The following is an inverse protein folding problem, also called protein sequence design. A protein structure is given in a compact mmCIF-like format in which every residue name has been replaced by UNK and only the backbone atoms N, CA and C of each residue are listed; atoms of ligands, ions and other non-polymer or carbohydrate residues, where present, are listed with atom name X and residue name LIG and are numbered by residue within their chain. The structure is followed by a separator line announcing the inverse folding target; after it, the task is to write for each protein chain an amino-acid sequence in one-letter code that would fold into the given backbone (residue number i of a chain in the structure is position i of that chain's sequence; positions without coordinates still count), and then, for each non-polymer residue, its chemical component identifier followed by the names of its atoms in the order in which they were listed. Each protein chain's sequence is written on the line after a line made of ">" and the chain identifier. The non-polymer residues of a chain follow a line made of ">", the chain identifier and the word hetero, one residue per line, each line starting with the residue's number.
data_IF_837218203081
#
_entry.id   IF_837218203081
#
_cell.length_a   1.000
_cell.length_b   1.000
_cell.length_c   1.000
_cell.angle_alpha   90.00
_cell.angle_beta   90.00
_cell.angle_gamma   90.00
#
_symmetry.space_group_name_H-M   'P 1'
#
loop_
_entity.id
_entity.type
_entity.pdbx_description
1 polymer ?
#
# COMPACT_ATOMS: atom_id res chain seq x y z
N UNK A 1 11.85 10.32 10.69
CA UNK A 1 11.42 11.44 9.77
C UNK A 1 11.47 11.41 8.41
N UNK A 2 12.74 12.14 8.35
CA UNK A 2 12.57 12.30 6.54
C UNK A 2 13.55 10.97 6.24
N UNK A 3 14.49 10.43 7.12
CA UNK A 3 14.89 9.17 6.65
C UNK A 3 14.01 7.97 5.92
N UNK A 4 12.64 7.44 6.95
CA UNK A 4 11.72 6.91 6.31
C UNK A 4 11.29 7.29 5.16
N UNK A 5 11.04 8.25 4.80
CA UNK A 5 10.36 8.59 3.27
C UNK A 5 11.83 8.71 2.52
N UNK A 6 13.04 8.82 2.83
CA UNK A 6 13.52 8.52 1.82
C UNK A 6 14.19 7.15 1.14
N UNK A 7 14.00 6.27 2.22
CA UNK A 7 13.58 4.59 2.43
C UNK A 7 12.49 4.29 1.42
N UNK A 8 11.34 4.98 1.39
CA UNK A 8 9.66 4.77 0.91
C UNK A 8 10.30 4.91 -0.77
N UNK A 9 11.36 6.27 -1.29
CA UNK A 9 11.62 6.70 -2.27
C UNK A 9 12.23 5.81 -2.60
N UNK A 10 13.13 4.99 -2.38
CA UNK A 10 13.98 3.85 -2.95
C UNK A 10 13.48 2.86 -3.50
N UNK A 11 12.40 2.11 -3.03
CA UNK A 11 10.84 1.42 -3.34
C UNK A 11 10.73 1.02 -5.30
N UNK A 12 10.54 3.26 -5.50
CA UNK A 12 10.02 3.30 -6.54
C UNK A 12 9.92 2.85 -7.66
N UNK A 13 11.55 1.84 -7.87
CA UNK A 13 12.33 1.46 -8.83
C UNK A 13 12.12 0.27 -8.98
N UNK A 14 11.68 -0.72 -7.83
CA UNK A 14 11.38 -2.25 -7.74
C UNK A 14 9.51 -1.48 -7.98
N UNK A 15 9.01 -0.91 -7.55
CA UNK A 15 7.50 -0.42 -8.02
C UNK A 15 7.36 -0.59 -9.65
N UNK A 16 7.91 0.78 -10.38
CA UNK A 16 8.01 0.57 -11.52
C UNK A 16 8.49 -0.61 -12.26
N UNK A 17 9.60 -1.18 -11.78
CA UNK A 17 9.80 -3.07 -12.19
C UNK A 17 8.77 -4.17 -12.50
N UNK A 18 8.20 -4.06 -11.33
CA UNK A 18 6.64 -4.63 -11.04
C UNK A 18 5.66 -4.43 -12.09
N UNK A 19 5.51 -3.26 -12.04
CA UNK A 19 3.86 -2.76 -12.79
C UNK A 19 4.05 -2.63 -13.94
N UNK A 20 5.39 -2.18 -14.29
CA UNK A 20 5.94 -2.61 -15.75
C UNK A 20 5.82 -3.90 -16.58
N UNK A 21 5.67 -5.22 -15.36
CA UNK A 21 5.43 -6.53 -16.17
C UNK A 21 4.01 -6.58 -15.78
N UNK A 22 3.24 -5.85 -15.44
CA UNK A 22 2.00 -5.92 -15.03
C UNK A 22 1.13 -6.80 -13.88
N UNK A 23 2.60 -6.54 -12.77
CA UNK A 23 2.36 -7.23 -11.46
C UNK A 23 1.81 -6.32 -10.67
N UNK A 24 0.73 -6.27 -9.66
CA UNK A 24 -0.11 -5.56 -8.87
C UNK A 24 0.49 -6.40 -7.27
N UNK A 25 0.61 -5.64 -7.00
CA UNK A 25 1.30 -6.05 -5.17
C UNK A 25 0.02 -6.15 -4.26
N UNK A 26 -1.11 -5.31 -4.26
CA UNK A 26 -2.07 -5.99 -3.49
C UNK A 26 -2.47 -5.57 -2.31
N UNK A 27 -1.19 -5.76 -1.36
CA UNK A 27 -1.17 -5.77 -0.08
C UNK A 27 -0.13 -4.70 0.58
N UNK A 28 0.27 -3.95 -0.56
CA UNK A 28 1.39 -2.66 0.33
C UNK A 28 0.83 -1.87 1.47
N UNK A 29 1.95 -2.17 2.38
CA UNK A 29 1.91 -1.45 4.03
C UNK A 29 3.18 -1.17 4.23
N UNK A 30 3.22 -0.56 5.00
CA UNK A 30 4.74 -0.38 5.99
C UNK A 30 5.12 -1.42 6.21
N UNK A 31 4.30 -2.31 6.99
CA UNK A 31 4.94 -3.75 7.46
C UNK A 31 5.68 -4.40 6.33
N UNK A 32 5.28 -4.22 5.13
CA UNK A 32 5.62 -4.85 3.98
C UNK A 32 6.87 -4.30 3.05
N UNK A 33 7.30 -3.53 3.58
CA UNK A 33 8.53 -2.91 3.15
C UNK A 33 9.64 -2.22 4.36
N UNK A 34 9.90 -3.95 4.41
CA UNK A 34 11.38 -3.88 5.73
C UNK A 34 12.40 -3.31 4.93
N UNK A 35 12.99 -2.43 6.25
CA UNK A 35 14.29 -1.90 5.86
C UNK A 35 15.62 -3.05 6.35
N UNK A 36 16.35 -3.00 5.73
CA UNK A 36 17.58 -4.11 5.74
C UNK A 36 18.71 -3.27 6.41
N UNK A 37 19.84 -4.08 7.08
CA UNK A 37 20.72 -3.51 8.20
C UNK A 37 21.30 -2.56 6.96
N UNK A 38 21.32 -2.86 5.98
CA UNK A 38 22.19 -1.62 4.87
C UNK A 38 21.69 -0.96 4.55
N UNK A 39 20.24 -0.16 5.20
CA UNK A 39 19.86 0.47 5.44
C UNK A 39 18.51 1.37 4.05
N UNK A 40 18.18 0.37 2.99
CA UNK A 40 17.86 0.14 1.77
C UNK A 40 16.46 -0.52 1.99
N UNK A 41 15.47 -0.18 1.73
CA UNK A 41 14.23 -0.77 1.96
C UNK A 41 13.98 -1.79 0.88
N UNK A 42 13.05 -2.42 0.73
CA UNK A 42 12.39 -3.73 -0.11
C UNK A 42 10.93 -3.65 -0.35
N UNK A 43 10.47 -3.81 -1.11
CA UNK A 43 9.33 -4.30 -1.22
C UNK A 43 8.92 -5.80 -1.24
N UNK A 44 8.12 -6.66 -0.35
CA UNK A 44 7.96 -8.02 0.61
C UNK A 44 6.61 -8.27 0.26
N UNK A 45 6.17 -9.47 0.60
CA UNK A 45 4.76 -10.13 0.82
C UNK A 45 3.66 -9.73 0.26
N UNK A 46 3.69 -10.24 -1.21
CA UNK A 46 3.01 -9.85 -2.26
C UNK A 46 1.68 -10.53 -1.97
N UNK A 47 0.21 -9.59 -2.16
CA UNK A 47 -1.03 -9.85 -1.63
C UNK A 47 -1.48 -11.50 -3.31
N UNK A 48 -1.38 -12.25 -2.24
CA UNK A 48 -2.09 -13.72 -2.99
C UNK A 48 -3.05 -13.37 -4.26
N UNK A 49 -2.56 -13.36 -5.48
CA UNK A 49 -3.32 -13.34 -6.34
C UNK A 49 -4.53 -14.05 -6.28
N UNK A 50 -6.03 -12.87 -5.69
CA UNK A 50 -6.70 -13.47 -5.60
C UNK A 50 -7.88 -13.46 -6.89
N UNK A 51 -8.51 -14.34 -7.91
CA UNK A 51 -9.02 -14.37 -8.93
C UNK A 51 -10.94 -14.35 -8.13
N UNK A 52 -10.82 -14.15 -6.92
CA UNK A 52 -12.07 -13.76 -5.61
C UNK A 52 -11.95 -12.35 -4.88
N UNK A 53 -13.48 -12.04 -5.89
CA UNK A 53 -14.08 -10.52 -5.39
C UNK A 53 -14.09 -10.04 -3.94
N UNK A 54 -13.31 -10.75 -2.96
CA UNK A 54 -13.59 -10.25 -1.48
C UNK A 54 -12.77 -8.95 -0.82
N UNK A 55 -13.23 -8.19 -0.08
CA UNK A 55 -13.09 -6.98 0.19
C UNK A 55 -12.03 -8.19 0.84
N UNK A 56 -10.21 -7.90 1.09
CA UNK A 56 -9.13 -8.21 1.85
C UNK A 56 -9.48 -7.50 3.09
N UNK A 57 -9.83 -8.17 3.72
CA UNK A 57 -9.86 -7.37 5.41
C UNK A 57 -8.78 -6.78 5.96
N UNK A 58 -7.45 -7.74 5.18
CA UNK A 58 -5.83 -6.80 5.55
C UNK A 58 -6.14 -5.37 4.98
N UNK A 59 -5.01 -4.51 5.76
CA UNK A 59 -4.41 -3.26 5.06
C UNK A 59 -5.36 -2.28 4.85
N UNK A 60 -6.96 -2.24 5.17
CA UNK A 60 -7.90 -1.29 5.06
C UNK A 60 -7.58 -0.21 4.81
N UNK A 61 -6.60 0.52 5.86
CA UNK A 61 -6.15 2.03 5.99
C UNK A 61 -5.22 2.13 4.81
N UNK A 62 -4.92 1.07 4.55
CA UNK A 62 -3.77 1.80 2.92
C UNK A 62 -4.40 1.37 1.85
N UNK A 63 -5.48 0.60 1.44
CA UNK A 63 -6.37 0.64 0.58
C UNK A 63 -7.08 1.63 -0.13
N UNK A 64 -7.14 1.62 -1.46
CA UNK A 64 -7.75 2.84 -2.33
C UNK A 64 -9.41 2.57 -2.18
N UNK A 65 -9.74 3.60 -2.19
CA UNK A 65 -11.45 3.40 -1.94
C UNK A 65 -12.11 2.81 -2.76
N UNK A 66 -11.83 2.53 -4.00
CA UNK A 66 -12.47 1.68 -4.93
C UNK A 66 -12.12 0.11 -4.68
N UNK A 67 -11.50 -0.18 -3.62
CA UNK A 67 -10.77 -1.48 -3.11
C UNK A 67 -11.67 -1.70 -2.20
N UNK A 68 -12.64 -1.19 -1.69
CA UNK A 68 -13.22 -0.90 -0.56
C UNK A 68 -14.54 -1.16 -0.08
N UNK A 69 -14.77 -0.83 -1.90
CA UNK A 69 -16.28 -0.79 -2.19
C UNK A 69 -17.09 -1.85 -2.30
N UNK A 70 -18.61 -2.00 -2.04
CA UNK A 70 -19.22 -3.69 -2.26
C UNK A 70 -18.89 -4.08 -3.48
N UNK A 71 -18.30 -4.62 -4.29
CA UNK A 71 -17.95 -4.40 -5.83
C UNK A 71 -16.65 -5.68 -6.70
N UNK A 72 -16.77 -5.99 -7.56
CA UNK A 72 -15.91 -6.35 -8.03
C UNK A 72 -14.90 -5.90 -8.36
N UNK A 73 -13.72 -5.45 -7.65
CA UNK A 73 -12.37 -4.23 -7.94
C UNK A 73 -11.71 -5.53 -8.29
N UNK A 74 -10.98 -5.17 -9.53
CA UNK A 74 -9.42 -5.79 -10.15
C UNK A 74 -8.43 -5.31 -9.20
N UNK A 75 -7.21 -5.81 -9.49
CA UNK A 75 -6.30 -5.25 -8.80
C UNK A 75 -5.67 -3.80 -9.88
N UNK A 76 -5.29 -3.45 -9.89
CA UNK A 76 -4.83 -2.23 -10.67
C UNK A 76 -3.66 -1.59 -9.66
N UNK A 77 -3.26 -0.89 -11.20
CA UNK A 77 -1.36 -0.06 -10.48
C UNK A 77 -1.85 0.94 -9.43
N UNK A 78 -3.21 2.02 -9.79
CA UNK A 78 -3.33 2.60 -9.50
C UNK A 78 -3.73 2.76 -8.04
N UNK A 79 -4.20 1.48 -7.54
CA UNK A 79 -4.94 1.28 -6.43
C UNK A 79 -3.48 0.99 -5.54
N UNK A 80 -2.38 -0.07 -6.08
CA UNK A 80 -1.23 -0.03 -5.39
C UNK A 80 -0.31 1.68 -5.22
N UNK A 81 -0.49 2.59 -6.12
CA UNK A 81 -0.25 3.56 -6.04
C UNK A 81 -0.92 4.48 -4.56
N UNK A 82 -2.12 4.52 -4.53
CA UNK A 82 -2.25 4.54 -3.30
C UNK A 82 -2.29 4.21 -2.30
N UNK A 83 -2.01 3.15 -1.89
CA UNK A 83 -1.33 2.68 -0.65
C UNK A 83 0.20 3.11 -0.39
N UNK A 84 0.58 2.85 -1.74
CA UNK A 84 2.19 3.62 -1.26
C UNK A 84 1.73 5.23 -0.95
N UNK A 85 1.13 5.53 -1.39
CA UNK A 85 0.25 7.56 -1.24
C UNK A 85 0.09 7.12 0.86
N UNK A 86 -0.04 6.08 1.06
CA UNK A 86 -0.37 6.27 2.65
C UNK A 86 0.63 5.32 3.08
N UNK A 87 1.61 4.91 2.65
CA UNK A 87 2.99 4.36 3.55
C UNK A 87 3.67 5.77 3.57
N UNK A 88 3.97 7.02 2.98
CA UNK A 88 4.20 8.08 2.90
C UNK A 88 3.49 8.47 4.14
N UNK A 89 2.02 8.56 4.14
CA UNK A 89 1.43 9.77 5.11
C UNK A 89 1.92 9.32 6.46
N UNK A 90 2.06 7.32 6.24
CA UNK A 90 2.09 7.45 7.80
C UNK A 90 4.01 7.47 8.01
N UNK A 91 4.72 7.44 7.00
CA UNK A 91 6.53 7.72 7.46
C UNK A 91 6.44 9.07 8.21
N UNK A 92 5.45 9.55 7.21
CA UNK A 92 5.85 11.48 7.64
C UNK A 92 4.59 11.77 9.16
N UNK A 93 3.81 11.10 9.30
CA UNK A 93 3.43 11.40 10.63
C UNK A 93 3.71 10.67 11.81
N UNK A 94 4.18 9.70 11.49
CA UNK A 94 4.48 8.77 12.81
C UNK A 94 3.11 7.70 13.08
N UNK A 95 1.79 8.34 12.61
CA UNK A 95 0.66 7.54 13.32
C UNK A 95 0.27 6.55 12.00
N UNK A 96 -0.46 5.52 12.23
CA UNK A 96 -1.04 4.87 11.21
C UNK A 96 -2.10 5.52 10.30
N UNK A 97 -1.74 5.59 9.09
CA UNK A 97 -3.45 5.86 8.30
C UNK A 97 -4.58 5.88 8.35
N UNK A 98 -4.94 7.44 8.95
CA UNK A 98 -6.48 7.61 9.45
C UNK A 98 -6.61 7.36 10.56
N UNK A 99 -5.53 7.01 11.53
CA UNK A 99 -5.69 7.35 12.85
C UNK A 99 -6.82 6.52 13.71
N UNK A 100 -7.87 7.19 14.33
CA UNK A 100 -8.90 6.80 15.29
C UNK A 100 -10.39 7.08 14.29
N UNK A 101 -10.29 7.00 13.11
CA UNK A 101 -11.48 7.17 12.06
C UNK A 101 -12.12 5.71 12.27
N UNK A 102 -13.20 5.85 12.45
CA UNK A 102 -14.07 4.45 11.94
C UNK A 102 -13.61 3.81 10.78
N UNK A 103 -13.71 2.82 10.61
CA UNK A 103 -13.70 2.51 9.14
C UNK A 103 -14.64 2.53 7.84
N UNK A 104 -15.80 3.11 8.64
CA UNK A 104 -16.88 3.56 7.83
C UNK A 104 -16.38 5.14 7.18
N UNK A 105 -15.44 5.87 7.43
CA UNK A 105 -15.22 7.58 7.85
C UNK A 105 -13.59 7.08 6.70
N UNK A 106 -13.36 6.41 6.12
CA UNK A 106 -12.57 6.00 4.89
C UNK A 106 -12.91 6.80 3.88
N UNK A 107 -12.55 8.33 3.71
CA UNK A 107 -13.39 8.92 2.40
C UNK A 107 -13.10 8.10 1.25
N UNK A 108 -14.34 7.51 0.65
CA UNK A 108 -14.73 6.96 -0.41
C UNK A 108 -15.40 7.99 -1.26
N UNK A 109 -14.82 9.25 -1.33
CA UNK A 109 -14.41 11.06 -2.07
C UNK A 109 -13.67 10.20 -3.39
#
# INVERSE_FOLDING_TARGET
>A
MLGAVHSLIETMDEYKYLHGRGIVHQDLKCDNIPVGSDGRAKLADFGLPTNKTNIQLGAVRWKAPEQLTSGKCRPSKEADIYSFGMCIVQAVSGDIPWGQLPMLWCPIV
#
